data_IF_507546399772
#
_entry.id   IF_507546399772
#
_cell.length_a   1.000
_cell.length_b   1.000
_cell.length_c   1.000
_cell.angle_alpha   90.00
_cell.angle_beta   90.00
_cell.angle_gamma   90.00
#
_symmetry.space_group_name_H-M   'P 1'
#
loop_
_entity.id
_entity.type
_entity.pdbx_description
1 polymer ?
#
# COMPACT_ATOMS: atom_id res chain seq x y z
N UNK A 1 -3.13 3.13 14.21
CA UNK A 1 -2.09 2.40 13.30
C UNK A 1 -1.73 3.84 12.24
N UNK A 2 -0.49 4.11 12.53
CA UNK A 2 0.01 5.15 11.71
C UNK A 2 0.78 5.10 10.87
N UNK A 3 0.74 5.44 9.04
CA UNK A 3 1.44 4.98 8.19
C UNK A 3 2.48 6.06 7.61
N UNK A 4 3.57 6.28 7.16
CA UNK A 4 4.33 7.20 7.03
C UNK A 4 4.66 6.63 5.42
N UNK A 5 4.39 7.60 4.44
CA UNK A 5 4.96 7.66 3.18
C UNK A 5 6.17 8.67 3.48
N UNK A 6 7.63 8.03 2.65
CA UNK A 6 8.41 8.66 2.56
C UNK A 6 8.58 9.45 1.13
N UNK A 7 9.32 10.80 0.83
CA UNK A 7 9.83 10.89 -0.25
C UNK A 7 9.72 10.72 -1.37
N UNK A 8 9.47 10.56 -2.83
CA UNK A 8 10.10 9.45 -3.79
C UNK A 8 10.99 9.57 -4.52
N UNK A 9 11.80 8.93 -4.54
CA UNK A 9 13.35 9.16 -5.26
C UNK A 9 12.60 8.26 -6.50
N UNK A 10 13.02 9.36 -7.59
CA UNK A 10 12.88 8.94 -8.76
C UNK A 10 13.34 7.68 -9.62
N UNK A 11 13.13 7.11 -10.06
CA UNK A 11 13.00 5.55 -10.48
C UNK A 11 12.66 4.75 -9.40
N UNK A 12 12.34 4.84 -8.02
CA UNK A 12 12.44 3.71 -7.15
C UNK A 12 11.14 3.69 -6.73
N UNK A 13 10.56 2.79 -5.52
CA UNK A 13 9.03 2.79 -5.46
C UNK A 13 8.96 3.74 -4.38
N UNK A 14 7.69 3.93 -3.96
CA UNK A 14 7.01 4.70 -2.34
C UNK A 14 7.20 3.78 -1.29
N UNK A 15 8.45 4.28 -0.74
CA UNK A 15 8.34 3.56 0.88
C UNK A 15 6.73 4.07 1.53
N UNK A 16 6.24 3.03 2.12
CA UNK A 16 5.03 2.72 3.03
C UNK A 16 5.44 2.39 4.78
N UNK A 17 5.89 2.92 5.35
CA UNK A 17 6.59 2.62 6.83
C UNK A 17 5.67 2.30 7.79
N UNK A 18 5.50 0.92 7.78
CA UNK A 18 4.48 0.70 8.92
C UNK A 18 5.42 0.21 10.28
N UNK A 19 4.52 -0.30 11.36
CA UNK A 19 4.50 -0.40 12.44
C UNK A 19 4.39 -1.76 13.04
N UNK A 20 3.36 -2.70 12.21
CA UNK A 20 3.39 -3.98 12.78
C UNK A 20 3.41 -4.80 11.57
N UNK A 21 3.63 -5.86 11.62
CA UNK A 21 3.75 -6.87 10.99
C UNK A 21 3.54 -7.11 9.40
N UNK A 22 1.80 -6.53 9.61
CA UNK A 22 1.38 -6.91 8.48
C UNK A 22 0.19 -5.38 8.14
N UNK A 23 -0.13 -5.78 6.97
CA UNK A 23 -0.87 -4.08 6.67
C UNK A 23 -1.58 -4.98 5.84
N UNK A 24 -3.09 -4.64 5.87
CA UNK A 24 -4.09 -5.36 4.70
C UNK A 24 -3.98 -4.07 3.53
N UNK A 25 -4.49 -4.27 2.76
CA UNK A 25 -4.62 -3.56 1.47
C UNK A 25 -5.18 -2.39 1.33
N UNK A 26 -6.56 -2.49 1.88
CA UNK A 26 -7.91 -1.47 1.60
C UNK A 26 -6.90 -0.61 2.98
N UNK A 27 -6.48 -1.19 4.06
CA UNK A 27 -6.10 0.07 5.11
C UNK A 27 -4.92 0.92 4.65
N UNK A 28 -3.96 0.21 4.02
CA UNK A 28 -2.87 1.16 3.69
C UNK A 28 -3.06 1.79 2.84
N UNK A 29 -4.01 1.63 2.07
CA UNK A 29 -4.40 2.84 0.65
C UNK A 29 -4.88 3.91 1.16
N UNK A 30 -5.62 3.67 2.27
CA UNK A 30 -6.24 4.69 3.21
C UNK A 30 -5.38 5.72 4.49
N UNK A 31 -4.95 4.90 5.04
CA UNK A 31 -3.84 5.14 5.68
C UNK A 31 -2.78 6.30 5.10
N UNK A 32 -2.85 5.93 4.22
CA UNK A 32 -1.22 6.70 3.37
C UNK A 32 -1.67 7.56 2.43
N UNK A 33 -2.83 8.00 2.78
CA UNK A 33 -3.71 9.01 1.94
C UNK A 33 -3.73 8.78 0.10
N UNK A 34 -3.74 7.61 -0.24
CA UNK A 34 -3.54 7.72 -1.45
C UNK A 34 -5.05 7.09 -1.85
N UNK A 35 -6.15 7.20 -0.75
CA UNK A 35 -7.59 7.29 -1.23
C UNK A 35 -8.18 7.99 -0.05
N UNK A 36 -9.52 8.67 -0.50
CA UNK A 36 -10.00 9.58 0.13
C UNK A 36 -10.90 8.63 1.40
N UNK A 37 -11.06 7.43 1.54
CA UNK A 37 -12.04 6.65 2.41
C UNK A 37 -11.86 5.14 2.25
N UNK A 38 -12.21 4.51 3.02
CA UNK A 38 -12.30 3.06 2.57
C UNK A 38 -13.19 2.44 1.84
N UNK A 39 -14.46 3.04 1.86
CA UNK A 39 -15.15 2.83 0.72
C UNK A 39 -14.54 2.91 -0.72
N UNK A 40 -13.88 4.23 -0.85
CA UNK A 40 -13.29 4.07 -2.30
C UNK A 40 -12.45 3.40 -2.42
N UNK A 41 -11.32 3.07 -1.17
CA UNK A 41 -10.53 1.76 -1.68
C UNK A 41 -11.49 0.55 -1.89
N UNK A 42 -12.09 0.12 -0.81
CA UNK A 42 -13.10 -1.41 -1.43
C UNK A 42 -13.38 -0.89 -2.98
N UNK A 43 -14.08 -0.15 -3.59
CA UNK A 43 -14.00 -0.09 -5.07
C UNK A 43 -13.38 -0.28 -5.61
N UNK A 44 -11.90 0.51 -5.96
CA UNK A 44 -10.85 0.20 -6.88
C UNK A 44 -10.06 -1.23 -6.75
N UNK A 45 -9.97 -1.66 -5.49
CA UNK A 45 -9.29 -3.27 -5.53
C UNK A 45 -10.45 -3.37 -6.17
N UNK A 46 -11.78 -3.78 -5.93
CA UNK A 46 -12.33 -4.82 -6.70
C UNK A 46 -12.94 -5.02 -7.60
N UNK A 47 -12.75 -3.53 -8.42
CA UNK A 47 -12.48 -3.28 -9.84
C UNK A 47 -11.25 -3.74 -10.51
N UNK A 48 -10.37 -3.93 -9.93
CA UNK A 48 -8.99 -4.92 -10.39
C UNK A 48 -8.04 -3.57 -10.67
N UNK A 49 -7.96 -2.32 -10.30
CA UNK A 49 -7.37 -1.01 -10.84
C UNK A 49 -5.68 -1.01 -9.89
N UNK A 50 -5.97 -2.33 -8.77
CA UNK A 50 -4.43 -2.73 -8.12
C UNK A 50 -4.04 -3.65 -7.80
N UNK A 51 -2.58 -3.29 -8.25
CA UNK A 51 -1.67 -4.33 -8.49
C UNK A 51 -0.98 -4.94 -7.37
N UNK A 52 -0.87 -6.20 -6.86
CA UNK A 52 0.40 -6.37 -5.41
C UNK A 52 1.14 -7.02 -6.12
N UNK A 53 2.54 -6.99 -5.75
CA UNK A 53 3.50 -7.76 -6.21
C UNK A 53 3.42 -8.15 -8.04
N UNK A 54 3.33 -7.00 -8.40
CA UNK A 54 2.79 -7.17 -10.14
C UNK A 54 1.51 -8.05 -10.66
N UNK A 55 0.56 -8.20 -10.14
CA UNK A 55 -0.39 -9.25 -10.14
C UNK A 55 -1.80 -8.42 -9.85
N UNK A 56 -2.63 -8.21 -10.34
CA UNK A 56 -3.79 -7.91 -10.27
C UNK A 56 -4.63 -8.47 -9.14
N UNK A 57 -4.57 -7.47 -7.97
CA UNK A 57 -5.47 -7.93 -6.77
C UNK A 57 -6.45 -7.58 -6.85
N UNK A 58 -7.89 -8.44 -6.32
CA UNK A 58 -9.07 -8.01 -6.02
C UNK A 58 -9.79 -8.30 -4.68
N UNK A 59 -9.05 -8.37 -3.37
CA UNK A 59 -9.20 -8.89 -2.17
C UNK A 59 -8.95 -7.45 -1.36
N UNK A 60 -9.31 -7.31 -0.86
CA UNK A 60 -9.36 -5.74 0.42
C UNK A 60 -8.46 -6.04 1.56
N UNK A 61 -8.45 -7.30 1.54
CA UNK A 61 -8.16 -8.08 2.84
C UNK A 61 -6.70 -8.81 2.77
N UNK A 62 -6.11 -8.26 1.23
CA UNK A 62 -4.82 -8.97 1.06
C UNK A 62 -3.54 -8.21 2.15
N UNK A 63 -3.55 -9.48 3.05
CA UNK A 63 -2.00 -9.04 3.82
C UNK A 63 -1.01 -8.63 3.22
N UNK A 64 -0.06 -7.13 3.49
CA UNK A 64 0.62 -6.80 2.95
C UNK A 64 1.87 -6.99 3.87
N UNK A 65 2.93 -7.42 3.94
CA UNK A 65 3.99 -7.55 4.58
C UNK A 65 5.11 -6.67 4.14
N UNK A 66 6.29 -6.17 5.20
CA UNK A 66 7.72 -5.39 4.70
C UNK A 66 8.03 -6.02 3.27
N UNK A 67 8.74 -5.51 2.25
CA UNK A 67 9.51 -6.43 1.02
C UNK A 67 7.77 -6.69 0.30
N UNK A 68 6.57 -6.09 0.40
CA UNK A 68 5.54 -6.44 -0.75
C UNK A 68 5.44 -5.10 -1.22
N UNK A 69 5.31 -4.95 -2.86
CA UNK A 69 4.65 -3.86 -2.91
C UNK A 69 2.95 -3.69 -3.81
N UNK A 70 3.07 -2.68 -3.82
CA UNK A 70 1.57 -2.35 -4.46
C UNK A 70 1.25 -1.44 -5.39
N UNK A 71 0.62 -1.08 -6.56
CA UNK A 71 1.02 0.05 -7.58
C UNK A 71 -0.68 0.14 -7.81
N UNK A 72 -1.06 1.23 -7.96
CA UNK A 72 -2.02 2.11 -7.87
C UNK A 72 -1.98 3.74 -8.86
N UNK A 73 -3.01 3.92 -9.72
CA UNK A 73 -2.35 4.75 -10.60
C UNK A 73 -1.68 5.03 -11.35
N UNK A 74 -0.51 3.94 -11.69
CA UNK A 74 0.90 4.36 -12.33
C UNK A 74 2.03 4.46 -11.45
N UNK A 75 1.82 4.34 -10.02
CA UNK A 75 2.64 4.85 -8.78
C UNK A 75 2.98 3.47 -7.50
N UNK A 76 4.35 3.42 -7.64
CA UNK A 76 4.18 1.73 -7.16
C UNK A 76 5.21 1.86 -5.66
N UNK A 77 4.07 1.07 -4.82
CA UNK A 77 4.51 1.67 -3.35
C UNK A 77 5.16 0.12 -2.73
N UNK A 78 5.93 0.22 -1.67
CA UNK A 78 6.82 -0.79 -1.07
C UNK A 78 6.42 -0.86 0.21
N UNK A 79 6.35 -1.58 0.46
CA UNK A 79 6.03 -1.68 2.10
C UNK A 79 7.17 -2.07 2.67
N UNK A 80 7.69 -1.41 4.47
CA UNK A 80 8.67 -1.33 4.95
C UNK A 80 8.55 -1.26 6.32
N UNK A 81 9.37 -1.62 7.15
CA UNK A 81 9.04 -2.18 8.58
C UNK A 81 9.49 -0.82 9.14
N UNK A 82 9.35 -0.48 10.06
CA UNK A 82 9.86 0.58 11.18
C UNK A 82 11.04 -0.06 11.59
N UNK A 83 12.23 0.78 11.17
CA UNK A 83 13.70 0.14 12.02
C UNK A 83 13.55 0.69 13.04
N UNK A 84 14.24 -0.67 14.21
CA UNK A 84 14.43 -0.34 15.35
C UNK A 84 16.22 0.04 15.56
N UNK A 85 16.29 0.80 16.60
CA UNK A 85 17.90 1.44 17.00
C UNK A 85 18.23 1.01 18.40
#
# INVERSE_FOLDING_TARGET
MKVTVKKKIPGEPIPVVISTEFIKLESVMKLANIIPSGGTAKMVIQDGLVNVNEEVCTMRGKKLYPGNTFTYEGLKYLICIHAHQ
#
